data_IF_426759734104
#
_entry.id   IF_426759734104
#
_cell.length_a   1.000
_cell.length_b   1.000
_cell.length_c   1.000
_cell.angle_alpha   90.00
_cell.angle_beta   90.00
_cell.angle_gamma   90.00
#
_symmetry.space_group_name_H-M   'P 1'
#
loop_
_entity.id
_entity.type
_entity.pdbx_description
1 polymer ?
#
# COMPACT_ATOMS: atom_id res chain seq x y z
N UNK A 1 7.10 -26.98 19.10
CA UNK A 1 7.35 -26.97 20.50
C UNK A 1 6.11 -25.81 20.57
N UNK A 2 5.88 -25.99 21.76
CA UNK A 2 4.67 -25.39 22.68
C UNK A 2 4.45 -23.67 22.52
N UNK A 3 5.75 -23.52 22.85
CA UNK A 3 5.99 -21.81 22.58
C UNK A 3 5.91 -21.49 21.59
N UNK A 4 6.68 -21.78 20.65
CA UNK A 4 6.74 -21.66 18.79
C UNK A 4 5.50 -20.87 18.10
N UNK A 5 4.05 -21.87 18.55
CA UNK A 5 2.57 -21.40 18.02
C UNK A 5 2.62 -19.79 18.32
N UNK A 6 2.97 -19.84 19.91
CA UNK A 6 2.59 -18.35 20.96
C UNK A 6 3.31 -17.13 20.02
N UNK A 7 4.56 -17.86 19.78
CA UNK A 7 5.86 -16.72 19.56
C UNK A 7 5.77 -16.02 18.04
N UNK A 8 5.21 -16.87 17.41
CA UNK A 8 4.83 -16.76 15.97
C UNK A 8 3.56 -15.98 15.86
N UNK A 9 2.80 -15.97 16.81
CA UNK A 9 1.52 -15.26 16.37
C UNK A 9 1.40 -13.49 17.36
N UNK A 10 2.48 -14.14 18.50
CA UNK A 10 3.11 -12.35 19.00
C UNK A 10 3.99 -11.46 17.49
N UNK A 11 4.49 -12.18 17.00
CA UNK A 11 5.34 -11.84 16.13
C UNK A 11 4.62 -10.99 14.94
N UNK A 12 3.56 -11.81 14.19
CA UNK A 12 2.60 -11.32 13.64
C UNK A 12 1.84 -9.99 13.60
N UNK A 13 1.46 -10.49 14.80
CA UNK A 13 0.60 -9.02 15.74
C UNK A 13 1.67 -7.88 15.63
N UNK A 14 2.71 -8.23 16.23
CA UNK A 14 3.95 -6.90 16.04
C UNK A 14 4.47 -6.03 15.16
N UNK A 15 4.14 -6.68 13.87
CA UNK A 15 4.70 -6.83 12.88
C UNK A 15 3.43 -6.03 11.49
N UNK A 16 2.07 -6.55 12.05
CA UNK A 16 1.06 -5.90 11.61
C UNK A 16 1.04 -4.46 12.37
N UNK A 17 1.86 -4.44 13.03
CA UNK A 17 1.59 -3.06 14.44
C UNK A 17 2.33 -2.04 13.76
N UNK A 18 3.54 -2.23 13.27
CA UNK A 18 4.84 -1.53 12.18
C UNK A 18 4.13 -1.01 11.15
N UNK A 19 3.32 -2.03 10.13
CA UNK A 19 2.94 -1.85 9.37
C UNK A 19 1.93 -0.74 9.28
N UNK A 20 0.85 -0.55 10.48
CA UNK A 20 -0.15 0.09 10.73
C UNK A 20 0.62 1.44 11.11
N UNK A 21 1.15 1.98 11.72
CA UNK A 21 2.42 2.89 12.25
C UNK A 21 3.23 3.73 10.85
N UNK A 22 3.66 2.98 9.75
CA UNK A 22 4.03 3.75 8.11
C UNK A 22 2.87 3.65 7.85
N UNK A 23 1.75 3.07 7.46
CA UNK A 23 0.41 3.86 7.18
C UNK A 23 -0.26 4.61 7.41
N UNK A 24 -0.12 4.84 8.82
CA UNK A 24 -0.88 6.43 9.22
C UNK A 24 0.23 7.64 9.02
N UNK A 25 1.21 7.41 8.94
CA UNK A 25 2.61 8.44 8.79
C UNK A 25 2.25 9.03 7.12
N UNK A 26 2.01 7.56 6.28
CA UNK A 26 1.82 7.94 4.64
C UNK A 26 0.70 8.66 4.60
N UNK A 27 -0.29 8.45 5.38
CA UNK A 27 -1.72 8.88 5.08
C UNK A 27 -1.78 10.54 5.80
N UNK A 28 -0.95 10.46 6.73
CA UNK A 28 -0.60 12.20 7.41
C UNK A 28 -0.06 12.86 6.49
N UNK A 29 0.93 12.37 5.98
CA UNK A 29 2.00 13.02 4.63
C UNK A 29 1.19 13.23 3.57
N UNK A 30 0.12 12.21 3.09
CA UNK A 30 -0.93 12.21 1.82
C UNK A 30 -1.98 13.80 1.63
N UNK A 31 -2.57 13.69 2.76
CA UNK A 31 -3.57 14.20 3.20
C UNK A 31 -3.02 15.82 3.43
N UNK A 32 -1.55 16.33 3.64
CA UNK A 32 -0.93 17.10 3.01
C UNK A 32 -0.52 17.56 1.98
N UNK A 33 -0.31 16.99 1.35
CA UNK A 33 -0.31 17.30 -0.33
C UNK A 33 1.97 16.77 -0.48
N UNK A 34 2.25 16.24 1.03
CA UNK A 34 3.42 16.00 0.92
C UNK A 34 4.09 14.75 0.08
N UNK A 35 3.75 14.22 -1.03
CA UNK A 35 3.47 13.61 -1.78
C UNK A 35 5.01 12.19 -1.69
N UNK A 36 6.23 12.94 -1.89
CA UNK A 36 7.29 12.63 -1.92
C UNK A 36 7.18 11.66 -0.60
N UNK A 37 7.22 12.09 0.53
CA UNK A 37 7.18 11.31 1.96
C UNK A 37 6.10 10.85 1.92
N UNK A 38 4.82 10.74 1.15
CA UNK A 38 4.03 9.96 1.74
C UNK A 38 4.23 8.30 0.84
N UNK A 39 5.04 8.51 -0.51
CA UNK A 39 5.29 7.21 -1.03
C UNK A 39 6.91 6.37 -0.49
N UNK A 40 7.69 7.46 -0.01
CA UNK A 40 8.25 6.58 0.68
C UNK A 40 7.93 5.23 2.18
N UNK A 41 6.74 6.31 2.47
CA UNK A 41 6.07 5.55 3.59
C UNK A 41 5.42 4.17 3.48
N UNK A 42 4.49 4.16 1.98
CA UNK A 42 4.36 3.49 1.64
C UNK A 42 4.97 2.40 0.91
N UNK A 43 6.06 2.93 0.17
CA UNK A 43 6.85 2.04 -0.26
C UNK A 43 7.51 0.64 0.80
N UNK A 44 7.70 1.59 1.98
CA UNK A 44 8.13 0.46 3.11
C UNK A 44 7.49 -0.20 3.60
N UNK A 45 5.82 -0.44 3.51
CA UNK A 45 4.83 -0.96 4.07
C UNK A 45 4.98 -2.42 2.67
N UNK A 46 4.71 -2.05 1.44
CA UNK A 46 5.01 -2.62 0.23
C UNK A 46 6.33 -3.72 0.44
N UNK A 47 7.60 -3.55 0.92
CA UNK A 47 8.47 -3.76 0.31
C UNK A 47 9.10 -4.63 2.18
N UNK A 48 8.54 -4.41 2.89
CA UNK A 48 9.30 -4.71 4.42
C UNK A 48 7.63 -5.48 4.97
N UNK A 49 6.69 -5.13 4.80
CA UNK A 49 5.23 -6.00 5.40
C UNK A 49 4.32 -6.52 4.27
N UNK A 50 4.65 -6.81 3.64
CA UNK A 50 4.23 -7.80 2.26
C UNK A 50 3.40 -8.87 2.70
N UNK A 51 2.78 -9.82 3.96
CA UNK A 51 2.23 -10.46 4.71
C UNK A 51 0.90 -10.00 5.30
N UNK A 52 1.48 -8.37 5.80
CA UNK A 52 0.17 -7.46 6.05
C UNK A 52 -0.99 -7.11 6.14
N UNK A 53 -2.17 -7.14 6.05
CA UNK A 53 -3.20 -6.76 5.90
C UNK A 53 -3.18 -4.99 5.28
N UNK A 54 -1.83 -4.58 5.24
CA UNK A 54 -2.07 -3.00 5.16
C UNK A 54 -1.49 -3.00 3.16
N UNK A 55 -0.58 -3.59 2.92
CA UNK A 55 -0.07 -3.95 1.75
C UNK A 55 -1.01 -3.87 0.69
N UNK A 56 -2.77 -4.33 0.62
CA UNK A 56 -3.39 -3.44 -0.90
C UNK A 56 -3.58 -2.03 -0.75
N UNK A 57 -3.77 -1.44 0.75
CA UNK A 57 -3.91 -0.39 0.58
C UNK A 57 -2.42 0.91 0.11
N UNK A 58 -1.84 0.16 0.99
CA UNK A 58 -0.12 0.70 0.53
C UNK A 58 -0.14 0.51 -1.29
N UNK A 59 -0.13 -0.05 -1.90
CA UNK A 59 -0.19 0.08 -3.05
C UNK A 59 -1.07 1.28 -3.40
N UNK A 60 -2.55 0.97 -3.13
CA UNK A 60 -3.73 1.99 -3.81
C UNK A 60 -3.26 3.16 -3.38
N UNK A 61 -2.64 3.36 -2.27
CA UNK A 61 -1.87 5.01 -1.77
C UNK A 61 -1.00 5.56 -2.37
N UNK A 62 -0.24 4.53 -3.24
CA UNK A 62 0.97 4.82 -4.28
C UNK A 62 0.33 5.27 -5.32
N UNK A 63 -0.32 4.73 -5.97
CA UNK A 63 -1.50 4.76 -7.28
C UNK A 63 -1.80 6.42 -6.75
N UNK A 64 -2.76 6.87 -5.93
CA UNK A 64 -2.79 8.30 -5.41
C UNK A 64 -1.65 9.04 -5.70
N UNK A 65 -0.47 8.89 -4.65
CA UNK A 65 0.01 9.70 -4.73
C UNK A 65 1.23 10.26 -5.78
N UNK A 66 1.44 8.84 -6.85
CA UNK A 66 2.26 9.88 -8.18
C UNK A 66 1.22 9.70 -9.13
N UNK A 67 0.33 9.71 -9.16
CA UNK A 67 -0.95 10.03 -9.89
C UNK A 67 -0.95 11.83 -9.44
N UNK A 68 -0.86 12.38 -8.09
CA UNK A 68 -1.09 13.66 -7.66
C UNK A 68 0.53 14.01 -8.34
N UNK A 69 1.70 13.29 -8.36
CA UNK A 69 3.04 14.03 -8.79
C UNK A 69 2.77 13.97 -10.78
N UNK A 70 1.82 13.15 -11.24
CA UNK A 70 1.70 12.94 -12.92
C UNK A 70 2.64 12.03 -12.88
N UNK A 71 3.22 10.95 -12.32
CA UNK A 71 4.03 9.86 -12.39
C UNK A 71 3.35 8.92 -12.31
N UNK A 72 2.69 8.61 -14.23
CA UNK A 72 1.67 7.78 -14.38
C UNK A 72 2.53 6.46 -14.96
N UNK A 73 3.27 6.04 -15.00
CA UNK A 73 3.69 4.62 -15.69
C UNK A 73 4.17 3.92 -14.05
N UNK A 74 4.57 4.75 -13.10
CA UNK A 74 4.66 4.37 -11.44
C UNK A 74 3.67 4.08 -11.01
N UNK A 75 2.44 4.83 -11.16
CA UNK A 75 1.02 4.58 -10.57
C UNK A 75 0.70 3.48 -11.63
N UNK A 76 0.79 3.37 -12.55
CA UNK A 76 0.01 1.90 -13.38
C UNK A 76 1.02 0.82 -12.91
N UNK A 77 2.38 0.85 -12.79
CA UNK A 77 2.98 -0.24 -12.25
C UNK A 77 2.53 -0.68 -10.65
N UNK A 78 2.14 0.50 -9.68
CA UNK A 78 1.11 -0.07 -8.12
C UNK A 78 0.15 -0.89 -8.72
N UNK A 79 -0.91 -0.43 -9.43
CA UNK A 79 -1.73 -0.77 -10.16
C UNK A 79 -1.92 -2.12 -10.25
N UNK A 80 -0.77 -2.30 -11.54
CA UNK A 80 -0.70 -4.07 -11.91
C UNK A 80 -0.50 -4.91 -10.88
N UNK A 81 0.82 -4.14 -9.90
CA UNK A 81 1.23 -5.03 -8.92
C UNK A 81 -0.40 -5.43 -7.62
N UNK A 82 -1.09 -4.39 -7.23
CA UNK A 82 -2.54 -4.53 -6.89
C UNK A 82 -2.98 -5.60 -7.49
N UNK A 83 -3.54 -5.48 -8.82
CA UNK A 83 -4.20 -6.24 -9.23
C UNK A 83 -3.86 -7.48 -9.54
N UNK A 84 -2.60 -7.76 -9.49
CA UNK A 84 -2.03 -9.20 -9.79
C UNK A 84 -2.23 -10.02 -8.36
N UNK A 85 -2.21 -9.72 -7.23
CA UNK A 85 -1.77 -9.38 -6.26
C UNK A 85 -3.26 -9.86 -5.14
N UNK A 86 -4.25 -9.08 -5.26
CA UNK A 86 -5.35 -8.45 -4.64
C UNK A 86 -5.87 -8.16 -5.08
N UNK A 87 -6.60 -8.69 -6.28
CA UNK A 87 -7.77 -8.19 -7.13
C UNK A 87 -8.79 -8.79 -6.72
N UNK A 88 -9.23 -9.39 -5.84
CA UNK A 88 -10.69 -8.93 -4.88
C UNK A 88 -10.63 -8.45 -3.82
N UNK A 89 -9.40 -7.37 -3.19
CA UNK A 89 -9.74 -5.98 -2.69
C UNK A 89 -10.73 -4.90 -2.96
N UNK A 90 -11.38 -4.27 -2.29
CA UNK A 90 -11.90 -3.09 -2.53
C UNK A 90 -11.11 -1.63 -2.60
N UNK A 91 -9.54 -1.90 -2.03
CA UNK A 91 -8.61 -1.22 -2.93
C UNK A 91 -8.16 -1.59 -4.14
N UNK A 92 -8.59 -2.74 -5.10
CA UNK A 92 -8.17 -2.49 -6.15
C UNK A 92 -9.15 -2.20 -7.05
N UNK A 93 -10.89 -2.43 -6.72
CA UNK A 93 -11.75 -1.45 -6.94
C UNK A 93 -11.06 0.09 -7.80
N UNK A 94 -10.82 0.79 -6.77
CA UNK A 94 -10.75 1.77 -6.51
C UNK A 94 -9.51 2.24 -7.10
N UNK A 95 -8.54 1.70 -6.95
CA UNK A 95 -7.32 1.85 -7.93
C UNK A 95 -7.97 1.77 -9.29
N UNK A 96 -8.50 0.52 -9.87
CA UNK A 96 -8.94 0.48 -11.06
C UNK A 96 -10.18 1.67 -11.21
N UNK A 97 -10.88 2.35 -10.74
CA UNK A 97 -11.82 3.20 -11.26
C UNK A 97 -10.66 4.86 -11.29
N UNK A 98 -9.97 4.90 -10.43
CA UNK A 98 -8.99 6.01 -10.55
C UNK A 98 -7.69 6.15 -11.60
N UNK A 99 -7.35 4.83 -11.75
CA UNK A 99 -6.33 5.06 -13.05
C UNK A 99 -7.42 5.12 -14.87
N UNK A 100 -8.25 3.70 -14.66
CA UNK A 100 -9.06 4.37 -15.95
C UNK A 100 -9.88 5.56 -16.03
N UNK A 101 -10.06 5.98 -14.98
CA UNK A 101 -10.95 7.90 -14.75
C UNK A 101 -9.91 8.72 -15.80
N UNK A 102 -8.41 8.12 -15.29
CA UNK A 102 -7.38 9.36 -16.22
C UNK A 102 -7.36 8.42 -17.38
N UNK A 103 -7.72 7.42 -18.14
CA UNK A 103 -7.35 7.12 -19.28
C UNK A 103 -6.03 5.96 -18.83
N UNK A 104 -5.79 5.76 -18.09
CA UNK A 104 -4.54 5.05 -17.67
C UNK A 104 -4.84 3.64 -17.74
N UNK A 105 -3.96 2.35 -18.23
CA UNK A 105 -4.57 0.88 -18.01
C UNK A 105 -3.82 0.65 -16.93
N UNK A 106 -4.41 -0.68 -15.98
CA UNK A 106 -4.05 -1.58 -15.23
C UNK A 106 -3.31 -2.73 -15.17
#
# INVERSE_FOLDING_TARGET
>A
SEYARSAVLKFDLAFDHLAAKEMEIGRYYLRHEHYTAAINRFRAVVEDFQTTSHTPEALHRLVEAYLSLGLTDEAQTAGAILGHNFRSSDWYEDSFKLLNGRGLEL
#
